data_IF_270099207784
#
_entry.id   IF_270099207784
#
_cell.length_a   1.000
_cell.length_b   1.000
_cell.length_c   1.000
_cell.angle_alpha   90.00
_cell.angle_beta   90.00
_cell.angle_gamma   90.00
#
_symmetry.space_group_name_H-M   'P 1'
#
loop_
_entity.id
_entity.type
_entity.pdbx_description
1 polymer ?
#
# COMPACT_ATOMS: atom_id res chain seq x y z
N UNK A 1 -0.23 1.82 -22.64
CA UNK A 1 -0.01 1.63 -21.36
C UNK A 1 -0.46 1.25 -20.40
N UNK A 2 -0.16 0.42 -19.20
CA UNK A 2 -1.33 -0.34 -18.30
C UNK A 2 -2.30 0.44 -17.34
N UNK A 3 -2.96 0.35 -16.96
CA UNK A 3 -4.18 0.83 -16.52
C UNK A 3 -4.96 0.14 -15.64
N UNK A 4 -5.69 1.15 -14.80
CA UNK A 4 -6.84 0.28 -14.18
C UNK A 4 -8.06 1.18 -13.94
N UNK A 5 -9.20 0.41 -14.30
CA UNK A 5 -10.75 0.69 -14.78
C UNK A 5 -11.01 1.19 -13.02
N UNK A 6 -12.19 2.35 -12.91
CA UNK A 6 -12.55 2.22 -11.57
C UNK A 6 -13.36 3.11 -11.53
N UNK A 7 -14.94 3.15 -11.31
CA UNK A 7 -15.63 3.67 -11.93
C UNK A 7 -16.13 4.75 -13.00
N UNK A 8 -16.05 3.98 -14.26
CA UNK A 8 -15.78 4.65 -15.58
C UNK A 8 -14.52 5.14 -15.96
N UNK A 9 -13.70 5.40 -14.92
CA UNK A 9 -12.54 6.10 -15.23
C UNK A 9 -11.37 5.04 -15.77
N UNK A 10 -10.23 5.27 -16.49
CA UNK A 10 -9.26 4.76 -16.44
C UNK A 10 -8.11 5.35 -15.74
N UNK A 11 -6.83 4.88 -14.99
CA UNK A 11 -6.42 5.84 -14.21
C UNK A 11 -5.27 4.86 -14.60
N UNK A 12 -4.24 5.78 -15.09
CA UNK A 12 -2.00 4.91 -15.46
C UNK A 12 -1.89 4.04 -14.31
N UNK A 13 -1.70 3.26 -14.32
CA UNK A 13 -0.62 2.34 -13.14
C UNK A 13 0.96 1.78 -14.16
N UNK A 14 2.10 1.77 -13.62
CA UNK A 14 3.50 1.47 -14.18
C UNK A 14 3.05 0.05 -14.07
N UNK A 15 3.91 -0.56 -14.94
CA UNK A 15 4.31 -1.91 -15.35
C UNK A 15 4.35 -2.95 -14.30
N UNK A 16 4.29 -2.67 -13.01
CA UNK A 16 3.76 -3.32 -11.25
C UNK A 16 2.23 -3.05 -11.15
N UNK A 17 1.85 -2.51 -11.58
CA UNK A 17 0.31 -2.00 -11.41
C UNK A 17 0.19 -1.16 -10.13
N UNK A 18 1.43 -0.62 -10.08
CA UNK A 18 1.03 1.05 -8.83
C UNK A 18 0.79 2.41 -9.89
N UNK A 19 -0.20 2.72 -9.33
CA UNK A 19 -0.97 3.85 -9.76
C UNK A 19 -0.09 5.02 -10.15
N UNK A 20 0.39 5.77 -11.28
CA UNK A 20 1.24 6.58 -11.33
C UNK A 20 0.85 7.94 -10.77
N UNK A 21 -0.23 8.44 -10.06
CA UNK A 21 -0.80 9.77 -9.57
C UNK A 21 -1.10 9.28 -8.43
N UNK A 22 -0.69 9.51 -7.48
CA UNK A 22 -1.31 9.02 -6.06
C UNK A 22 -2.11 9.99 -5.14
N UNK A 23 -2.22 11.43 -6.35
CA UNK A 23 -3.04 12.21 -6.01
C UNK A 23 -4.62 12.06 -6.19
N UNK A 24 -4.91 10.79 -7.22
CA UNK A 24 -6.19 10.74 -7.56
C UNK A 24 -6.72 9.11 -7.22
N UNK A 25 -5.87 8.72 -6.55
CA UNK A 25 -6.15 7.89 -4.91
C UNK A 25 -7.60 7.55 -4.78
N UNK A 26 -8.08 6.76 -4.48
CA UNK A 26 -9.65 6.43 -3.86
C UNK A 26 -9.79 5.26 -3.21
N UNK A 27 -10.73 5.30 -2.12
CA UNK A 27 -10.81 3.95 -1.46
C UNK A 27 -11.13 2.68 -1.35
N UNK A 28 -11.77 3.14 -2.89
CA UNK A 28 -12.48 1.74 -3.32
C UNK A 28 -11.38 1.02 -4.87
N UNK A 29 -10.16 1.90 -4.80
CA UNK A 29 -9.57 1.68 -5.73
C UNK A 29 -8.30 0.58 -4.94
N UNK A 30 -8.12 0.82 -3.65
CA UNK A 30 -7.36 0.07 -2.90
C UNK A 30 -8.15 -1.57 -3.01
N UNK A 31 -9.81 -1.55 -2.81
CA UNK A 31 -10.95 -2.84 -2.79
C UNK A 31 -10.16 -3.91 -3.81
N UNK A 32 -10.43 -2.87 -5.10
CA UNK A 32 -10.05 -3.80 -6.52
C UNK A 32 -9.07 -4.09 -6.41
N UNK A 33 -7.84 -3.34 -6.66
CA UNK A 33 -6.24 -4.03 -6.47
C UNK A 33 -6.16 -5.49 -5.34
N UNK A 34 -6.82 -5.28 -4.12
CA UNK A 34 -6.73 -6.22 -3.16
C UNK A 34 -7.44 -7.44 -4.13
N UNK A 35 -8.84 -7.71 -4.30
CA UNK A 35 -9.60 -8.50 -4.96
C UNK A 35 -8.13 -9.02 -6.38
N UNK A 36 -7.43 -8.66 -6.80
CA UNK A 36 -7.11 -9.04 -7.95
C UNK A 36 -6.49 -9.91 -7.30
N UNK A 37 -5.41 -10.03 -6.03
CA UNK A 37 -4.77 -10.79 -5.54
C UNK A 37 -5.64 -11.39 -4.26
N UNK A 38 -7.31 -11.49 -4.52
CA UNK A 38 -7.91 -12.47 -3.51
C UNK A 38 -7.83 -12.24 -2.10
N UNK A 39 -7.51 -10.77 -1.99
CA UNK A 39 -7.52 -10.28 -0.62
C UNK A 39 -8.36 -9.61 -0.27
N UNK A 40 -9.09 -9.92 0.85
CA UNK A 40 -10.34 -9.07 1.07
C UNK A 40 -9.94 -7.84 2.35
N UNK A 41 -9.89 -6.83 2.21
CA UNK A 41 -9.29 -6.00 3.16
C UNK A 41 -10.24 -5.68 5.02
N UNK A 42 -9.61 -6.04 5.22
CA UNK A 42 -10.50 -5.35 6.29
C UNK A 42 -10.12 -4.38 7.72
N UNK A 43 -10.17 -3.96 8.84
CA UNK A 43 -9.99 -2.42 9.65
C UNK A 43 -8.44 -3.03 9.56
N UNK A 44 -7.80 -3.97 9.82
CA UNK A 44 -6.11 -3.95 9.99
C UNK A 44 -5.42 -3.57 8.47
N UNK A 45 -5.62 -3.94 7.50
CA UNK A 45 -5.39 -3.65 6.54
C UNK A 45 -5.90 -2.23 6.35
N UNK A 46 -6.76 -1.59 6.27
CA UNK A 46 -7.05 -0.20 6.74
C UNK A 46 -5.96 1.08 7.02
N UNK A 47 -6.21 0.69 8.35
CA UNK A 47 -4.67 0.96 9.46
C UNK A 47 -3.60 1.09 8.62
N UNK A 48 -3.15 0.13 8.01
CA UNK A 48 -1.71 0.45 7.62
C UNK A 48 -1.74 1.10 5.82
N UNK A 49 -2.43 1.13 5.05
CA UNK A 49 -2.94 2.00 3.99
C UNK A 49 -3.09 2.99 3.93
N UNK A 50 -4.04 3.33 5.61
CA UNK A 50 -3.37 5.26 5.70
C UNK A 50 -2.44 5.62 6.51
N UNK A 51 -1.73 4.78 7.50
CA UNK A 51 -0.70 4.99 7.82
C UNK A 51 0.34 5.24 6.71
N UNK A 52 0.59 4.57 5.71
CA UNK A 52 1.29 4.99 4.38
C UNK A 52 0.85 6.11 3.51
N UNK A 53 -0.32 6.54 3.09
CA UNK A 53 -0.61 7.77 2.60
C UNK A 53 0.11 8.76 3.03
N UNK A 54 -0.14 8.61 4.74
CA UNK A 54 0.14 9.92 5.46
C UNK A 54 1.76 9.86 5.87
N UNK A 55 2.43 8.86 5.60
CA UNK A 55 4.02 8.79 5.50
C UNK A 55 4.22 9.33 4.48
N UNK A 56 3.59 9.02 3.27
CA UNK A 56 4.16 9.91 1.38
C UNK A 56 3.82 10.84 2.03
N UNK A 57 2.37 11.50 2.09
CA UNK A 57 1.91 12.68 1.90
C UNK A 57 3.23 13.59 3.33
N UNK A 58 3.37 13.17 4.19
CA UNK A 58 4.92 13.37 5.01
C UNK A 58 6.21 13.68 4.38
N UNK A 59 6.48 12.56 3.80
CA UNK A 59 8.21 12.50 3.46
C UNK A 59 8.38 12.70 1.94
N UNK A 60 7.20 12.43 1.18
CA UNK A 60 7.10 12.08 -0.76
C UNK A 60 7.93 11.03 -0.75
N UNK A 61 8.10 9.67 -0.05
CA UNK A 61 8.60 8.32 -0.50
C UNK A 61 7.87 7.70 -0.17
N UNK A 62 7.71 6.58 -0.77
CA UNK A 62 7.10 5.30 -0.59
C UNK A 62 8.06 4.23 0.77
N UNK A 63 7.96 3.70 1.92
CA UNK A 63 9.10 3.35 2.16
C UNK A 63 9.39 1.53 2.69
N UNK A 64 10.60 1.39 2.46
CA UNK A 64 10.68 -0.37 2.00
C UNK A 64 10.54 -0.62 3.90
N UNK A 65 10.31 -2.10 3.93
CA UNK A 65 9.77 -2.91 4.42
C UNK A 65 10.80 -2.66 6.15
N UNK A 66 11.71 -2.31 6.30
CA UNK A 66 12.51 -2.09 7.73
C UNK A 66 12.26 -1.22 8.25
N UNK A 67 11.73 0.01 7.42
CA UNK A 67 11.03 1.48 7.49
C UNK A 67 10.02 1.10 8.12
N UNK A 68 8.83 0.56 7.28
CA UNK A 68 7.79 0.52 7.35
C UNK A 68 7.46 -0.60 8.98
N UNK A 69 8.39 -1.45 9.22
CA UNK A 69 7.93 -1.91 10.34
C UNK A 69 8.36 -1.20 11.65
N UNK A 70 9.47 -0.12 11.47
CA UNK A 70 9.85 0.80 12.54
C UNK A 70 9.35 1.42 12.72
N UNK A 71 8.25 2.10 11.94
CA UNK A 71 7.51 3.47 12.05
C UNK A 71 6.08 2.97 12.31
N UNK A 72 5.95 1.80 11.75
CA UNK A 72 4.12 1.20 12.15
C UNK A 72 4.68 0.82 14.05
N UNK A 73 5.60 0.28 14.39
CA UNK A 73 5.68 -0.24 15.57
C UNK A 73 6.05 1.20 16.74
N UNK A 74 6.24 2.52 16.10
CA UNK A 74 6.54 3.52 17.10
C UNK A 74 4.98 3.81 16.96
N UNK A 75 4.13 3.73 16.72
CA UNK A 75 2.58 4.45 16.21
C UNK A 75 1.72 3.29 16.79
N UNK A 76 1.99 2.40 15.99
CA UNK A 76 0.69 1.16 16.57
C UNK A 76 0.92 0.01 17.85
N UNK A 77 2.65 -0.27 17.95
CA UNK A 77 3.43 -0.88 19.30
C UNK A 77 3.67 -1.72 18.24
N UNK A 78 4.67 -2.57 19.23
CA UNK A 78 5.35 -3.42 18.43
C UNK A 78 4.71 -4.87 18.04
N UNK A 79 3.41 -5.15 18.41
CA UNK A 79 2.42 -6.09 18.13
C UNK A 79 2.46 -5.98 16.63
N UNK A 80 2.33 -4.53 15.85
CA UNK A 80 1.94 -4.73 14.87
C UNK A 80 2.83 -3.74 13.48
N UNK A 81 3.92 -3.59 14.52
CA UNK A 81 5.25 -3.08 14.19
C UNK A 81 6.16 -4.26 13.87
N UNK A 82 5.87 -5.69 13.18
CA UNK A 82 6.87 -6.32 13.11
C UNK A 82 6.24 -7.42 11.68
N UNK A 83 7.35 -7.89 11.07
CA UNK A 83 7.58 -8.50 9.91
C UNK A 83 6.07 -9.86 9.64
N UNK A 84 6.38 -10.56 10.48
CA UNK A 84 5.20 -11.92 10.80
C UNK A 84 3.77 -11.41 10.26
N UNK A 85 3.44 -10.03 10.95
CA UNK A 85 2.21 -9.60 11.38
C UNK A 85 1.56 -9.08 10.25
N UNK A 86 2.75 -8.33 9.58
CA UNK A 86 2.14 -7.22 8.39
C UNK A 86 1.88 -8.76 7.12
N UNK A 87 3.17 -9.46 7.04
CA UNK A 87 3.17 -10.59 5.78
C UNK A 87 1.90 -11.68 5.91
N UNK A 88 1.53 -11.39 7.00
CA UNK A 88 -0.25 -11.71 7.61
C UNK A 88 -1.31 -11.47 6.54
N UNK A 89 -1.53 -10.03 6.58
CA UNK A 89 -1.86 -8.75 5.85
C UNK A 89 -1.86 -8.59 4.48
N UNK A 90 -0.77 -8.55 3.85
CA UNK A 90 -0.22 -8.38 2.82
C UNK A 90 1.22 -9.77 2.31
N UNK A 91 0.10 -10.92 1.99
CA UNK A 91 1.44 -11.58 1.95
C UNK A 91 2.46 -11.51 0.62
N UNK A 92 2.29 -10.87 -0.39
CA UNK A 92 2.78 -10.61 -1.68
C UNK A 92 3.94 -9.56 -0.99
N UNK A 93 4.59 -9.48 -0.20
CA UNK A 93 5.26 -8.40 0.54
C UNK A 93 4.87 -7.08 0.85
N UNK A 94 4.68 -6.69 2.59
CA UNK A 94 4.05 -5.71 3.28
C UNK A 94 4.01 -4.41 2.34
N UNK A 95 5.71 -3.97 2.16
CA UNK A 95 5.71 -2.82 1.70
C UNK A 95 5.18 -2.28 0.41
N UNK A 96 5.71 -3.72 -0.68
CA UNK A 96 5.27 -3.57 -1.55
C UNK A 96 3.65 -3.55 -2.27
N UNK A 97 3.28 -4.01 -1.50
CA UNK A 97 1.40 -4.62 -1.81
C UNK A 97 0.10 -3.78 -1.08
N UNK A 98 0.98 -3.54 -0.15
CA UNK A 98 0.30 -2.49 0.81
C UNK A 98 0.33 -0.90 0.11
N UNK A 99 1.84 -0.66 -0.30
CA UNK A 99 2.03 0.84 -1.02
C UNK A 99 1.00 0.76 -2.40
N UNK A 100 1.08 -0.50 -3.14
CA UNK A 100 0.10 -0.57 -4.30
C UNK A 100 -1.23 -0.35 -4.21
N UNK A 101 -2.11 -0.71 -3.00
CA UNK A 101 -3.26 -0.47 -2.42
C UNK A 101 -3.63 0.84 -1.94
N UNK A 102 -2.51 1.53 -1.27
CA UNK A 102 -2.86 2.87 -1.07
C UNK A 102 -2.54 4.08 -2.47
N UNK A 103 -2.42 3.76 -3.26
CA UNK A 103 -2.01 3.79 -4.59
C UNK A 103 -0.68 4.91 -4.81
N UNK A 104 0.36 4.58 -3.53
CA UNK A 104 1.40 5.01 -3.58
C UNK A 104 2.74 4.37 -5.03
N UNK A 105 3.78 5.63 -5.03
CA UNK A 105 4.70 4.90 -6.20
C UNK A 105 5.41 3.34 -5.49
N UNK A 106 6.36 2.99 -6.14
CA UNK A 106 6.99 1.39 -5.78
C UNK A 106 7.58 2.27 -5.12
N UNK A 107 7.99 0.80 -3.54
CA UNK A 107 8.97 1.66 -2.55
C UNK A 107 10.18 1.41 -3.03
N UNK A 108 10.98 2.45 -2.61
CA UNK A 108 12.82 2.40 -3.12
C UNK A 108 13.06 1.56 -2.37
N UNK A 109 14.22 0.42 -3.37
CA UNK A 109 14.73 -0.40 -2.19
C UNK A 109 14.18 -1.89 -2.65
N UNK A 110 14.98 -3.04 -2.34
CA UNK A 110 14.36 -4.42 -3.25
C UNK A 110 13.44 -4.75 -2.34
N UNK A 111 13.03 -4.87 -1.31
CA UNK A 111 12.21 -5.68 -1.02
C UNK A 111 10.70 -5.48 0.18
#
# INVERSE_FOLDING_TARGET
MPFIEFEGKQYEVDEDGYLMDWQSWQEGMAQVMASQDDITLGSEHWEIIKFLREYFIKFQIAPMIKILVKEIGKVMGPEKGNTKYLYELFPGGPAKQACRYAGLPKPTGCV
#
